data_IF_802555142749
#
_entry.id   IF_802555142749
#
_cell.length_a   1.000
_cell.length_b   1.000
_cell.length_c   1.000
_cell.angle_alpha   90.00
_cell.angle_beta   90.00
_cell.angle_gamma   90.00
#
_symmetry.space_group_name_H-M   'P 1'
#
loop_
_entity.id
_entity.type
_entity.pdbx_description
1 polymer ?
#
# COMPACT_ATOMS: atom_id res chain seq x y z
N UNK A 1 -7.15 14.28 -17.86
CA UNK A 1 -6.46 14.11 -16.66
C UNK A 1 -6.64 14.94 -15.27
N UNK A 2 -6.85 14.34 -14.74
CA UNK A 2 -6.95 15.16 -12.88
C UNK A 2 -6.15 16.17 -12.52
N UNK A 3 -5.52 17.32 -13.17
CA UNK A 3 -5.03 17.99 -12.03
C UNK A 3 -5.03 18.13 -10.85
N UNK A 4 -5.97 18.71 -10.41
CA UNK A 4 -6.62 18.94 -9.50
C UNK A 4 -6.10 18.00 -8.31
N UNK A 5 -5.42 16.53 -8.64
CA UNK A 5 -5.01 15.63 -7.39
C UNK A 5 -3.84 15.62 -7.26
N UNK A 6 -3.10 16.39 -8.58
CA UNK A 6 -1.47 16.63 -8.22
C UNK A 6 -1.13 14.97 -8.89
N UNK A 7 -1.18 15.26 -9.80
CA UNK A 7 -1.32 13.47 -10.49
C UNK A 7 -0.37 13.83 -12.42
N UNK A 8 -0.45 15.21 -12.42
CA UNK A 8 0.71 15.39 -13.14
C UNK A 8 1.78 14.90 -13.59
N UNK A 9 2.08 14.47 -14.79
CA UNK A 9 3.33 13.82 -14.96
C UNK A 9 3.37 12.16 -14.80
N UNK A 10 2.01 11.44 -14.52
CA UNK A 10 1.85 9.97 -14.29
C UNK A 10 0.97 9.72 -15.10
N UNK A 11 2.03 8.51 -15.64
CA UNK A 11 1.47 7.77 -17.29
C UNK A 11 0.40 6.90 -16.93
N UNK A 12 -1.09 7.76 -17.11
CA UNK A 12 -2.46 6.37 -16.96
C UNK A 12 -2.42 6.04 -18.10
N UNK A 13 -1.82 4.57 -18.38
CA UNK A 13 -1.71 3.63 -19.51
C UNK A 13 -3.06 3.16 -20.49
N UNK A 14 -4.32 4.10 -19.69
CA UNK A 14 -5.45 3.91 -20.79
C UNK A 14 -6.16 5.21 -21.49
N UNK A 15 -6.46 4.15 -22.66
CA UNK A 15 -6.79 5.55 -23.51
C UNK A 15 -8.49 5.24 -23.93
N UNK A 16 -8.93 4.73 -22.75
CA UNK A 16 -10.53 4.26 -22.89
C UNK A 16 -11.19 4.70 -21.57
N UNK A 17 -12.49 4.89 -21.05
CA UNK A 17 -13.19 5.41 -19.81
C UNK A 17 -13.70 3.74 -19.21
N UNK A 18 -13.16 2.68 -19.55
CA UNK A 18 -13.29 1.50 -19.12
C UNK A 18 -12.93 1.10 -17.58
N UNK A 19 -13.21 1.27 -16.79
CA UNK A 19 -12.32 0.81 -15.32
C UNK A 19 -11.46 0.10 -15.35
N UNK A 20 -12.26 -1.40 -15.94
CA UNK A 20 -10.76 -2.71 -16.38
C UNK A 20 -9.70 -1.81 -17.25
N UNK A 21 -9.36 -0.67 -17.56
CA UNK A 21 -8.11 -0.66 -18.23
C UNK A 21 -7.40 0.55 -17.61
N UNK A 22 -7.75 1.06 -16.09
CA UNK A 22 -7.50 1.88 -15.15
C UNK A 22 -7.02 0.96 -13.99
N UNK A 23 -6.28 0.49 -13.89
CA UNK A 23 -5.06 -0.78 -12.83
C UNK A 23 -5.44 -0.12 -11.93
N UNK A 24 -4.50 1.40 -11.75
CA UNK A 24 -4.43 2.42 -10.73
C UNK A 24 -5.21 2.53 -9.85
N UNK A 25 -6.57 2.86 -10.71
CA UNK A 25 -7.66 3.37 -10.38
C UNK A 25 -8.52 2.18 -9.32
N UNK A 26 -8.37 0.85 -10.34
CA UNK A 26 -8.97 -0.04 -9.40
C UNK A 26 -8.01 -0.26 -8.07
N UNK A 27 -6.87 -0.08 -7.71
CA UNK A 27 -6.19 -0.66 -6.83
C UNK A 27 -6.21 0.49 -5.84
N UNK A 28 -6.40 1.38 -6.02
CA UNK A 28 -6.95 3.07 -5.16
C UNK A 28 -8.44 2.59 -4.49
N UNK A 29 -9.29 1.82 -5.00
CA UNK A 29 -10.58 1.68 -4.65
C UNK A 29 -10.65 0.54 -3.98
N UNK A 30 -9.68 -0.23 -3.74
CA UNK A 30 -9.74 -1.74 -3.43
C UNK A 30 -9.12 -1.56 -2.12
N UNK A 31 -7.49 -0.61 -2.06
CA UNK A 31 -7.28 0.11 -1.04
C UNK A 31 -7.78 0.82 0.08
N UNK A 32 -8.69 1.62 -0.75
CA UNK A 32 -10.05 2.59 0.12
C UNK A 32 -10.58 1.67 0.86
N UNK A 33 -11.53 1.37 0.61
CA UNK A 33 -12.33 -0.63 0.89
C UNK A 33 -11.55 -1.01 2.08
N UNK A 34 -10.91 -1.58 1.45
CA UNK A 34 -9.61 -2.44 2.71
C UNK A 34 -9.01 -1.50 3.52
N UNK A 35 -9.19 -0.38 3.69
CA UNK A 35 -8.79 0.68 4.83
C UNK A 35 -9.84 0.85 5.49
N UNK A 36 -10.83 0.61 4.79
CA UNK A 36 -12.65 0.72 5.77
C UNK A 36 -13.22 2.20 5.75
N UNK A 37 -11.89 3.08 4.93
CA UNK A 37 -12.62 4.51 4.05
C UNK A 37 -14.16 4.59 3.68
N UNK A 38 -14.40 3.59 2.94
CA UNK A 38 -15.53 3.39 1.56
C UNK A 38 -15.77 2.20 1.56
N UNK A 39 -17.12 1.65 1.10
CA UNK A 39 -17.63 0.40 0.78
C UNK A 39 -18.00 0.68 -0.73
N UNK A 40 -18.56 -0.89 -1.12
CA UNK A 40 -18.67 -0.71 -2.36
C UNK A 40 -20.03 -1.31 -2.44
N UNK A 41 -20.93 -0.66 -3.03
CA UNK A 41 -22.61 -0.98 -2.77
C UNK A 41 -22.76 -0.76 -4.37
N UNK A 42 -23.64 -1.34 -4.91
CA UNK A 42 -24.03 -1.23 -6.26
C UNK A 42 -22.83 -0.98 -7.44
N UNK A 43 -21.91 -1.24 -6.93
CA UNK A 43 -20.80 -0.66 -7.94
C UNK A 43 -20.31 0.63 -7.76
N UNK A 44 -21.06 0.90 -6.75
CA UNK A 44 -20.41 2.63 -6.27
C UNK A 44 -19.59 2.22 -4.84
N UNK A 45 -18.57 3.48 -4.78
CA UNK A 45 -18.15 4.01 -3.85
C UNK A 45 -18.65 4.56 -2.69
N UNK A 46 -19.42 4.32 -1.67
CA UNK A 46 -19.93 5.23 -0.99
C UNK A 46 -18.48 5.26 0.68
N UNK A 47 -18.57 6.89 0.75
CA UNK A 47 -17.82 6.55 2.07
C UNK A 47 -18.46 6.02 3.42
N UNK A 48 -17.49 5.39 3.98
CA UNK A 48 -18.32 5.37 5.65
C UNK A 48 -18.20 6.47 6.70
N UNK A 49 -18.78 5.95 7.97
CA UNK A 49 -18.88 6.75 8.40
C UNK A 49 -17.24 7.49 9.75
N UNK A 50 -16.47 6.42 9.68
CA UNK A 50 -15.39 6.47 9.92
C UNK A 50 -14.51 7.47 8.90
N UNK A 51 -14.64 7.50 7.57
CA UNK A 51 -13.74 8.19 6.36
C UNK A 51 -14.10 9.46 7.06
N UNK A 52 -16.09 10.05 7.20
CA UNK A 52 -16.41 10.77 7.13
C UNK A 52 -16.35 11.90 8.49
N UNK A 53 -15.82 10.89 9.46
CA UNK A 53 -15.32 11.41 10.73
C UNK A 53 -13.86 12.29 10.73
N UNK A 54 -13.09 11.44 9.64
CA UNK A 54 -11.71 11.51 9.92
C UNK A 54 -11.20 12.57 8.25
N UNK A 55 -12.31 13.02 8.15
CA UNK A 55 -12.06 13.55 7.12
C UNK A 55 -11.19 15.70 7.03
N UNK A 56 -11.78 15.65 7.82
CA UNK A 56 -10.91 17.12 9.07
C UNK A 56 -10.03 16.79 9.53
N UNK A 57 -9.70 15.29 10.09
CA UNK A 57 -8.68 15.43 10.99
C UNK A 57 -7.34 14.40 9.99
N UNK A 58 -6.49 15.04 9.73
CA UNK A 58 -5.31 14.46 8.73
C UNK A 58 -4.33 13.58 9.61
N UNK A 59 -4.22 13.62 11.24
CA UNK A 59 -3.73 12.89 12.10
C UNK A 59 -4.04 11.89 12.59
N UNK A 60 -5.60 12.11 12.48
CA UNK A 60 -6.09 10.82 12.97
C UNK A 60 -6.66 9.99 12.01
N UNK A 61 -6.56 10.37 10.39
CA UNK A 61 -6.72 9.26 9.38
C UNK A 61 -5.56 8.87 8.96
N UNK A 62 -4.41 9.69 9.47
CA UNK A 62 -2.88 8.75 9.34
C UNK A 62 -2.58 8.17 10.17
N UNK A 63 -2.89 7.81 11.50
CA UNK A 63 -3.27 6.51 12.49
C UNK A 63 -3.89 5.77 12.38
N UNK A 64 -5.45 6.09 11.57
CA UNK A 64 -6.21 5.23 11.26
C UNK A 64 -5.61 4.19 10.37
N UNK A 65 -4.95 5.12 9.09
CA UNK A 65 -4.49 4.40 7.92
C UNK A 65 -3.39 3.40 8.65
N UNK A 66 -2.34 3.90 9.35
CA UNK A 66 -1.31 2.89 9.94
C UNK A 66 -1.27 1.91 10.91
N UNK A 67 -2.32 2.08 11.34
CA UNK A 67 -2.65 0.67 12.62
C UNK A 67 -3.18 -0.12 11.52
N UNK A 68 -3.79 -0.33 10.33
CA UNK A 68 -4.26 -0.80 9.41
C UNK A 68 -3.19 -2.16 8.58
N UNK A 69 -1.89 -1.77 8.69
CA UNK A 69 -0.91 -2.63 8.14
C UNK A 69 -0.14 -3.07 9.45
N UNK A 70 0.50 -4.49 9.15
CA UNK A 70 0.46 -5.03 7.48
C UNK A 70 -0.57 -5.50 7.07
N UNK A 71 -1.15 -5.63 6.26
CA UNK A 71 -2.29 -6.41 5.44
C UNK A 71 -1.98 -7.24 4.61
N UNK A 72 -2.74 -8.22 4.61
CA UNK A 72 -2.45 -9.34 3.90
C UNK A 72 -3.74 -10.20 4.20
N UNK A 73 -3.65 -11.52 2.83
CA UNK A 73 -4.48 -12.46 3.27
C UNK A 73 -4.17 -13.52 3.74
N UNK A 74 -3.16 -13.98 3.62
CA UNK A 74 -2.53 -14.87 4.27
C UNK A 74 -1.44 -14.83 5.30
N UNK A 75 -1.03 -15.51 6.02
CA UNK A 75 0.53 -15.06 7.00
C UNK A 75 1.70 -14.83 6.30
N UNK A 76 2.15 -15.10 4.78
CA UNK A 76 3.10 -14.72 4.38
C UNK A 76 2.99 -13.55 3.71
N UNK A 77 1.58 -12.80 3.40
CA UNK A 77 1.59 -11.95 2.88
C UNK A 77 1.63 -10.59 4.46
N UNK A 78 1.16 -11.24 5.63
CA UNK A 78 0.90 -10.04 6.43
C UNK A 78 3.05 -10.41 7.04
N UNK A 79 3.78 -11.57 7.07
CA UNK A 79 5.05 -11.42 7.51
C UNK A 79 5.92 -10.43 6.19
N UNK A 80 5.22 -10.72 5.00
CA UNK A 80 5.96 -9.91 4.08
C UNK A 80 5.65 -8.14 3.67
N UNK A 81 4.31 -7.79 4.33
CA UNK A 81 4.03 -6.60 4.58
C UNK A 81 4.76 -6.38 5.92
N UNK A 82 4.96 -6.52 6.81
CA UNK A 82 5.83 -6.62 8.00
C UNK A 82 7.51 -6.09 7.43
N UNK A 83 8.08 -7.23 6.81
CA UNK A 83 9.18 -6.89 6.11
C UNK A 83 9.10 -5.50 5.33
N UNK A 84 8.21 -5.80 4.66
CA UNK A 84 7.92 -4.09 3.79
C UNK A 84 8.43 -3.24 4.74
N UNK A 85 7.96 -3.02 5.51
CA UNK A 85 7.76 -1.83 6.51
C UNK A 85 8.96 -1.63 6.86
N UNK A 86 9.83 -2.93 7.75
CA UNK A 86 10.88 -2.87 8.11
C UNK A 86 11.84 -2.33 6.95
N UNK A 87 11.99 -2.38 5.80
CA UNK A 87 12.74 -2.16 4.83
C UNK A 87 12.72 -0.34 4.60
N UNK A 88 11.22 -0.19 4.26
CA UNK A 88 11.01 1.14 4.28
C UNK A 88 11.79 2.08 5.52
N UNK A 89 11.46 1.24 6.63
CA UNK A 89 11.66 2.31 7.73
C UNK A 89 13.50 2.52 8.15
N UNK A 90 14.21 1.17 7.52
CA UNK A 90 15.41 1.51 7.45
C UNK A 90 15.34 2.38 6.28
N UNK A 91 15.15 2.61 5.22
CA UNK A 91 16.12 3.01 3.91
C UNK A 91 16.36 2.53 3.04
N UNK A 92 16.47 0.44 2.98
CA UNK A 92 16.81 -0.06 2.28
C UNK A 92 15.48 -0.71 1.18
N UNK A 93 16.32 -1.70 0.15
CA UNK A 93 15.34 -2.10 -0.75
C UNK A 93 14.59 -3.27 -0.16
N UNK A 94 13.59 -3.16 -0.38
CA UNK A 94 12.10 -4.17 0.06
C UNK A 94 12.68 -5.49 -0.57
N UNK A 95 13.24 -5.70 -1.17
CA UNK A 95 13.02 -6.85 -2.27
C UNK A 95 14.59 -7.47 -1.60
N UNK A 96 15.46 -7.05 -1.21
CA UNK A 96 16.86 -7.58 -1.03
C UNK A 96 16.44 -8.06 0.42
N UNK A 97 15.59 -7.09 1.29
CA UNK A 97 15.16 -7.29 2.47
C UNK A 97 14.04 -8.59 3.18
N UNK A 98 13.70 -8.72 1.82
CA UNK A 98 12.14 -10.15 1.93
C UNK A 98 13.00 -11.26 1.23
N UNK A 99 14.26 -11.14 0.69
CA UNK A 99 14.84 -12.26 0.19
C UNK A 99 15.45 -12.51 1.13
N UNK A 100 16.06 -12.19 1.72
CA UNK A 100 16.60 -12.55 3.28
C UNK A 100 15.82 -12.90 4.71
N UNK A 101 15.24 -12.16 4.79
CA UNK A 101 14.25 -12.79 5.83
C UNK A 101 13.08 -13.63 5.58
N UNK A 102 12.37 -13.44 4.47
CA UNK A 102 11.13 -14.69 4.41
C UNK A 102 11.86 -15.87 4.74
N UNK A 103 12.98 -16.66 3.86
CA UNK A 103 13.51 -17.85 3.82
C UNK A 103 14.16 -17.84 6.09
N UNK A 104 14.10 -16.99 6.54
CA UNK A 104 14.68 -17.09 7.64
C UNK A 104 13.81 -17.17 8.76
N UNK A 105 12.53 -16.85 7.90
CA UNK A 105 11.41 -16.74 9.39
C UNK A 105 10.45 -18.16 8.81
N UNK A 106 11.61 -19.23 8.30
CA UNK A 106 10.98 -20.53 7.62
C UNK A 106 10.12 -20.83 6.39
N UNK A 107 9.35 -19.40 5.55
CA UNK A 107 8.82 -19.40 4.15
C UNK A 107 10.14 -20.01 3.40
N UNK A 108 8.94 -21.40 2.40
CA UNK A 108 9.71 -21.72 1.26
C UNK A 108 8.77 -21.35 -0.24
N UNK A 109 9.68 -21.05 -1.18
CA UNK A 109 8.73 -20.45 -2.26
C UNK A 109 9.66 -21.43 -3.45
N UNK A 110 9.50 -21.48 -4.30
CA UNK A 110 10.11 -22.16 -5.69
C UNK A 110 10.25 -21.28 -6.98
N UNK A 111 10.62 -20.17 -6.41
CA UNK A 111 11.04 -18.99 -6.80
C UNK A 111 11.05 -18.08 -5.58
N UNK A 112 12.49 -17.18 -5.64
CA UNK A 112 12.90 -16.14 -4.87
C UNK A 112 11.96 -14.69 -4.69
N UNK A 113 11.09 -14.49 -6.32
CA UNK A 113 9.95 -13.65 -6.70
C UNK A 113 8.70 -13.94 -6.01
N UNK A 114 8.54 -14.74 -5.28
CA UNK A 114 7.38 -15.33 -4.39
C UNK A 114 7.44 -14.36 -3.36
N UNK A 115 8.62 -13.98 -2.70
CA UNK A 115 9.06 -13.57 -1.28
C UNK A 115 8.64 -11.78 -1.68
N UNK A 116 9.08 -11.19 -2.93
CA UNK A 116 8.85 -9.72 -2.99
C UNK A 116 6.95 -9.71 -3.41
N UNK A 117 6.54 -11.11 -3.86
CA UNK A 117 4.88 -11.14 -3.62
C UNK A 117 4.18 -10.93 -2.84
N UNK A 118 4.68 -11.80 -1.75
CA UNK A 118 4.37 -11.35 -0.12
C UNK A 118 4.13 -9.88 0.77
N UNK A 119 5.25 -9.13 -0.36
CA UNK A 119 5.07 -7.36 -0.09
C UNK A 119 4.20 -7.10 -0.39
N UNK A 120 3.62 -7.11 -1.59
CA UNK A 120 2.69 -6.29 -2.95
C UNK A 120 1.43 -5.89 -2.06
N UNK A 121 0.59 -6.61 -1.00
CA UNK A 121 -0.42 -5.69 -0.46
C UNK A 121 -0.13 -4.39 0.47
N UNK A 122 1.08 -4.26 0.80
CA UNK A 122 1.50 -3.12 1.61
C UNK A 122 2.19 -2.69 0.87
N UNK A 123 2.76 -2.45 -0.18
CA UNK A 123 3.36 -1.49 -1.44
C UNK A 123 2.22 -1.32 -2.47
N UNK A 124 1.40 -1.80 -2.59
CA UNK A 124 0.22 -1.26 -2.92
C UNK A 124 -0.28 -0.58 -2.48
N UNK A 125 -0.99 -0.26 -0.87
CA UNK A 125 -1.22 0.15 -0.27
C UNK A 125 -0.33 1.40 0.04
N UNK A 126 0.93 1.74 0.07
CA UNK A 126 1.70 2.69 0.36
C UNK A 126 1.73 3.99 -0.92
N UNK A 127 1.39 2.89 -2.25
CA UNK A 127 1.64 3.71 -3.37
C UNK A 127 -0.10 4.47 -3.97
N UNK A 128 -0.42 3.51 -3.01
CA UNK A 128 -2.22 4.79 -2.81
C UNK A 128 -2.27 6.21 -2.17
N UNK A 129 -1.35 5.61 -0.52
CA UNK A 129 -1.45 6.79 0.14
C UNK A 129 -0.32 7.71 -0.08
N UNK A 130 0.80 7.39 -1.12
CA UNK A 130 1.56 8.21 -1.09
C UNK A 130 1.28 8.82 -2.75
N UNK A 131 0.54 9.04 -3.35
CA UNK A 131 -0.03 9.24 -4.37
C UNK A 131 1.29 9.01 -5.71
N UNK A 132 1.87 7.52 -5.44
CA UNK A 132 2.13 6.81 -6.94
C UNK A 132 0.99 5.91 -7.33
N UNK A 133 0.32 6.26 -8.79
CA UNK A 133 -0.52 5.46 -9.51
C UNK A 133 0.57 4.74 -10.42
N UNK A 134 1.23 3.96 -9.66
CA UNK A 134 2.28 3.17 -10.45
C UNK A 134 2.73 1.66 -9.64
N UNK A 135 1.49 1.24 -9.33
CA UNK A 135 1.85 -0.37 -9.07
C UNK A 135 2.61 -1.44 -9.46
N UNK A 136 2.59 -1.29 -10.76
CA UNK A 136 3.82 -1.64 -11.72
C UNK A 136 5.47 -1.20 -11.97
N UNK A 137 5.53 -0.06 -11.30
CA UNK A 137 6.60 0.97 -11.33
C UNK A 137 6.71 1.89 -10.15
N UNK A 138 7.12 1.05 -8.96
CA UNK A 138 8.37 1.17 -8.04
C UNK A 138 9.63 0.70 -8.80
N UNK A 139 10.41 1.02 -9.64
CA UNK A 139 11.15 0.85 -10.71
C UNK A 139 11.93 2.22 -10.25
N UNK A 140 13.04 2.10 -9.51
CA UNK A 140 14.31 3.04 -9.42
C UNK A 140 13.91 4.56 -8.78
N UNK A 141 12.69 4.91 -8.83
CA UNK A 141 12.49 6.34 -8.32
C UNK A 141 12.10 6.10 -6.41
N UNK A 142 13.02 6.76 -5.83
CA UNK A 142 13.31 7.00 -4.16
C UNK A 142 11.77 7.05 -3.84
N UNK A 143 12.32 6.55 -2.42
CA UNK A 143 11.01 6.44 -2.02
C UNK A 143 10.23 8.08 -1.09
N UNK A 144 9.89 8.44 -1.06
CA UNK A 144 8.95 9.91 -0.55
C UNK A 144 9.40 9.44 0.77
N UNK A 145 9.91 11.01 1.10
CA UNK A 145 10.68 11.57 2.26
C UNK A 145 9.57 11.08 3.52
N UNK A 146 8.45 10.87 2.99
CA UNK A 146 7.45 10.70 4.28
C UNK A 146 7.44 9.31 4.71
N UNK A 147 7.76 8.62 3.82
CA UNK A 147 7.72 6.98 4.05
C UNK A 147 7.74 6.55 5.11
N UNK A 148 9.63 6.30 4.64
CA UNK A 148 10.45 5.53 6.52
C UNK A 148 9.40 6.48 7.69
N UNK A 149 9.24 7.60 7.42
CA UNK A 149 7.96 8.32 8.90
C UNK A 149 7.11 7.04 9.51
N UNK A 150 6.21 7.21 8.07
CA UNK A 150 4.79 6.23 7.81
C UNK A 150 5.38 4.96 8.39
N UNK A 151 6.02 4.06 7.84
CA UNK A 151 6.69 2.87 8.26
C UNK A 151 6.86 2.93 9.59
N UNK A 152 7.77 3.28 10.54
CA UNK A 152 7.88 3.64 11.58
C UNK A 152 6.69 3.65 12.63
N UNK A 153 5.43 4.89 12.48
CA UNK A 153 4.42 5.07 13.14
C UNK A 153 3.25 3.51 12.59
N UNK A 154 3.72 2.76 11.41
CA UNK A 154 2.87 1.57 11.16
C UNK A 154 3.27 0.74 12.17
N UNK A 155 4.91 0.11 12.10
CA UNK A 155 5.58 -0.74 12.92
C UNK A 155 5.28 -0.55 14.53
N UNK A 156 4.56 1.01 15.10
CA UNK A 156 4.85 1.22 16.79
C UNK A 156 3.72 1.06 16.68
N UNK A 157 2.47 0.45 15.63
CA UNK A 157 1.01 0.41 16.24
C UNK A 157 0.49 -0.88 15.79
N UNK A 158 1.39 -1.88 15.27
CA UNK A 158 1.43 -3.07 15.15
C UNK A 158 1.33 -3.99 16.54
N UNK A 159 0.26 -4.57 17.48
CA UNK A 159 0.48 -4.99 18.86
C UNK A 159 0.96 -6.86 18.72
N UNK A 160 1.29 -7.32 17.42
CA UNK A 160 2.11 -8.41 17.08
C UNK A 160 3.39 -8.33 17.36
N UNK A 161 4.40 -7.34 17.70
CA UNK A 161 5.62 -7.54 17.54
C UNK A 161 5.80 -6.73 19.01
#
# INVERSE_FOLDING_TARGET
MRAELGWDGLKFYATSNRGSDHPQAKEMQESIVALGLARKVKGELIQTKIAAKLAGDPQALWRHVASRVPRGKDESDREGGTIALLALAAGVPVRDLANDLMPALGWRADNPRAFSGATIPVRRFLAVIGTHPGCKFLSDEGFPDWMPTFARAALQLDQRV
#
